data_IF_813338669967
#
_entry.id   IF_813338669967
#
_cell.length_a   1.000
_cell.length_b   1.000
_cell.length_c   1.000
_cell.angle_alpha   90.00
_cell.angle_beta   90.00
_cell.angle_gamma   90.00
#
_symmetry.space_group_name_H-M   'P 1'
#
loop_
_entity.id
_entity.type
_entity.pdbx_description
1 polymer ?
#
# COMPACT_ATOMS: atom_id res chain seq x y z
N UNK A 1 5.60 26.90 -48.81
CA UNK A 1 6.14 25.66 -48.18
C UNK A 1 4.41 25.78 -47.14
N UNK A 2 4.41 24.94 -46.81
CA UNK A 2 2.94 24.87 -45.47
C UNK A 2 3.60 24.84 -44.40
N UNK A 3 2.90 25.48 -43.55
CA UNK A 3 3.35 26.20 -42.22
C UNK A 3 3.22 24.35 -41.10
N UNK A 4 4.23 23.85 -40.99
CA UNK A 4 4.64 22.53 -40.41
C UNK A 4 3.59 22.37 -38.88
N UNK A 5 3.78 23.90 -38.46
CA UNK A 5 3.20 24.44 -37.17
C UNK A 5 2.17 24.21 -36.84
N UNK A 6 1.69 24.15 -35.24
CA UNK A 6 0.05 24.37 -35.06
C UNK A 6 0.48 25.36 -34.77
N UNK A 7 -0.15 26.57 -34.86
CA UNK A 7 -0.27 28.15 -34.51
C UNK A 7 -0.54 28.29 -32.65
N UNK A 8 0.12 29.12 -32.30
CA UNK A 8 0.03 28.62 -30.52
C UNK A 8 -1.34 29.10 -30.34
N UNK A 9 -1.97 29.66 -30.34
CA UNK A 9 -3.09 30.48 -30.28
C UNK A 9 -4.33 29.13 -30.61
N UNK A 10 -4.23 28.14 -31.23
CA UNK A 10 -5.04 27.31 -31.37
C UNK A 10 -4.51 25.71 -30.21
N UNK A 11 -3.23 26.08 -29.47
CA UNK A 11 -3.02 25.20 -28.53
C UNK A 11 -3.52 25.05 -27.23
N UNK A 12 -3.73 23.80 -26.45
CA UNK A 12 -4.60 23.59 -25.48
C UNK A 12 -3.04 23.68 -24.14
N UNK A 13 -2.99 24.29 -23.24
CA UNK A 13 -1.76 23.47 -22.05
C UNK A 13 -1.99 22.54 -21.52
N UNK A 14 -3.10 22.22 -21.56
CA UNK A 14 -3.83 21.23 -20.13
C UNK A 14 -4.58 20.23 -21.34
N UNK A 15 -5.10 20.81 -22.40
CA UNK A 15 -6.35 19.45 -23.18
C UNK A 15 -7.17 20.09 -23.51
N UNK A 16 -8.18 19.49 -24.45
CA UNK A 16 -8.92 20.03 -24.84
C UNK A 16 -10.18 18.96 -24.44
N UNK A 17 -11.18 19.79 -23.56
CA UNK A 17 -11.91 19.11 -22.28
C UNK A 17 -13.71 19.04 -22.73
N UNK A 18 -13.94 19.37 -23.56
CA UNK A 18 -15.45 19.45 -24.32
C UNK A 18 -16.13 19.24 -25.23
N UNK A 19 -16.45 17.83 -24.82
CA UNK A 19 -16.99 17.15 -25.72
C UNK A 19 -18.29 16.28 -25.53
N UNK A 20 -19.00 16.45 -24.49
CA UNK A 20 -20.21 15.73 -23.77
C UNK A 20 -21.45 16.30 -23.24
N UNK A 21 -21.32 17.82 -24.43
CA UNK A 21 -22.80 18.36 -24.83
C UNK A 21 -23.11 18.31 -25.65
N UNK A 22 -23.01 17.51 -26.41
CA UNK A 22 -23.22 17.05 -28.28
C UNK A 22 -22.51 17.90 -29.02
N UNK A 23 -22.77 19.06 -29.84
CA UNK A 23 -21.92 19.16 -31.14
C UNK A 23 -20.44 20.25 -30.38
N UNK A 24 -19.45 20.24 -30.92
CA UNK A 24 -18.53 21.30 -30.18
C UNK A 24 -18.95 22.26 -29.92
N UNK A 25 -19.26 23.18 -29.03
CA UNK A 25 -19.50 25.00 -28.94
C UNK A 25 -18.32 25.45 -29.60
N UNK A 26 -18.76 26.10 -30.71
CA UNK A 26 -17.81 26.99 -31.72
C UNK A 26 -17.63 27.99 -30.47
N UNK A 27 -16.45 28.27 -29.85
CA UNK A 27 -16.16 29.47 -28.84
C UNK A 27 -16.12 30.71 -30.17
N UNK A 28 -16.46 31.80 -30.44
CA UNK A 28 -16.51 33.17 -30.87
C UNK A 28 -16.69 34.16 -29.92
N UNK A 29 -15.75 35.03 -30.74
CA UNK A 29 -15.86 36.65 -29.65
C UNK A 29 -17.33 37.03 -29.41
N UNK A 30 -18.31 36.80 -29.65
CA UNK A 30 -19.54 37.17 -29.86
C UNK A 30 -20.75 36.21 -29.67
N UNK A 31 -20.55 34.96 -28.94
CA UNK A 31 -21.44 33.73 -28.26
C UNK A 31 -20.92 32.47 -28.31
N UNK A 32 -21.56 32.14 -27.09
CA UNK A 32 -20.80 30.77 -26.28
C UNK A 32 -19.40 30.92 -25.54
N UNK A 33 -19.39 31.30 -24.35
CA UNK A 33 -18.66 31.28 -23.37
C UNK A 33 -18.31 29.97 -22.95
N UNK A 34 -17.17 29.31 -22.80
CA UNK A 34 -16.23 27.95 -22.50
C UNK A 34 -17.24 27.57 -20.68
N UNK A 35 -17.57 26.60 -20.48
CA UNK A 35 -17.79 26.46 -19.28
C UNK A 35 -16.90 27.03 -17.98
N UNK A 36 -17.39 27.16 -16.93
CA UNK A 36 -16.42 27.97 -15.95
C UNK A 36 -15.64 26.58 -15.72
N UNK A 37 -14.06 26.66 -15.57
CA UNK A 37 -12.65 25.87 -15.75
C UNK A 37 -12.34 25.69 -17.08
N UNK A 38 -12.71 26.41 -17.94
CA UNK A 38 -12.45 26.22 -19.47
C UNK A 38 -12.12 27.74 -19.99
N UNK A 39 -11.30 28.11 -21.10
CA UNK A 39 -11.00 29.08 -21.88
C UNK A 39 -11.22 28.65 -22.97
N UNK A 40 -11.62 29.87 -24.28
CA UNK A 40 -11.77 29.64 -25.62
C UNK A 40 -10.39 29.87 -26.01
N UNK A 41 -9.61 28.98 -26.58
CA UNK A 41 -8.41 28.61 -27.77
C UNK A 41 -9.24 28.87 -28.84
N UNK A 42 -8.98 30.40 -29.30
CA UNK A 42 -9.52 30.86 -30.63
C UNK A 42 -9.23 29.97 -31.90
N UNK A 43 -10.06 29.80 -32.59
CA UNK A 43 -9.67 29.64 -34.00
C UNK A 43 -9.11 30.69 -34.96
N UNK A 44 -8.96 30.72 -36.04
CA UNK A 44 -8.70 31.75 -37.27
C UNK A 44 -9.72 31.86 -37.27
N UNK A 45 -10.03 33.19 -37.49
CA UNK A 45 -10.99 34.22 -37.82
C UNK A 45 -12.27 34.15 -37.77
N UNK A 46 -12.67 32.78 -38.94
CA UNK A 46 -13.41 32.25 -39.63
C UNK A 46 -14.15 31.15 -39.41
N UNK A 47 -12.77 30.45 -38.14
CA UNK A 47 -12.91 28.90 -37.82
C UNK A 47 -14.00 29.40 -36.25
N UNK A 48 -14.62 28.44 -35.81
CA UNK A 48 -14.76 27.51 -34.61
C UNK A 48 -13.25 27.77 -33.67
N UNK A 49 -13.83 28.42 -32.60
CA UNK A 49 -12.51 27.88 -31.41
C UNK A 49 -12.90 26.47 -30.52
N UNK A 50 -12.11 26.35 -29.66
CA UNK A 50 -12.31 24.90 -29.09
C UNK A 50 -12.46 25.51 -27.60
N UNK A 51 -12.63 24.55 -26.43
CA UNK A 51 -12.45 24.89 -25.04
C UNK A 51 -11.53 23.77 -24.21
N UNK A 52 -10.30 24.98 -24.03
CA UNK A 52 -9.40 24.06 -23.83
C UNK A 52 -9.76 24.48 -21.94
N UNK A 53 -8.80 23.39 -20.78
CA UNK A 53 -8.98 24.03 -19.56
C UNK A 53 -7.84 24.84 -19.40
N UNK A 54 -8.63 25.77 -18.14
CA UNK A 54 -7.87 26.30 -17.69
C UNK A 54 -6.93 26.07 -16.26
N UNK A 55 -7.31 25.06 -15.67
CA UNK A 55 -6.43 24.29 -14.61
C UNK A 55 -5.99 23.13 -14.71
N UNK A 56 -4.34 23.26 -14.47
CA UNK A 56 -3.24 22.09 -14.80
C UNK A 56 -4.19 21.38 -13.96
N UNK A 57 -4.28 19.80 -13.96
CA UNK A 57 -4.77 18.81 -13.78
C UNK A 57 -3.67 17.80 -12.89
N UNK A 58 -2.50 18.34 -13.32
CA UNK A 58 -0.98 17.41 -12.77
C UNK A 58 -0.81 18.04 -11.39
N UNK A 59 -0.85 16.90 -10.50
CA UNK A 59 -0.28 17.57 -9.02
C UNK A 59 1.30 17.88 -9.42
N UNK A 60 2.21 17.36 -10.37
CA UNK A 60 3.67 17.74 -10.49
C UNK A 60 3.87 18.49 -11.99
N UNK A 61 4.57 19.97 -11.35
CA UNK A 61 4.01 20.19 -12.71
C UNK A 61 3.37 20.81 -14.03
N UNK A 62 3.76 20.47 -15.22
CA UNK A 62 3.01 20.74 -16.38
C UNK A 62 2.71 19.19 -16.70
N UNK A 63 1.73 19.12 -17.84
CA UNK A 63 1.48 17.53 -18.55
C UNK A 63 2.52 17.80 -19.10
N UNK A 64 2.59 16.23 -19.80
CA UNK A 64 3.07 16.43 -21.16
C UNK A 64 2.90 17.46 -22.19
N UNK A 65 3.54 17.99 -22.56
CA UNK A 65 3.53 18.79 -23.99
C UNK A 65 4.51 18.20 -24.94
N UNK A 66 3.67 17.90 -26.68
CA UNK A 66 3.63 17.27 -27.59
C UNK A 66 3.45 18.69 -28.42
N UNK A 67 4.66 19.60 -29.01
CA UNK A 67 4.19 20.83 -30.03
C UNK A 67 3.64 21.85 -29.15
N UNK A 68 3.76 21.58 -28.17
CA UNK A 68 2.43 23.05 -26.95
C UNK A 68 1.21 22.40 -26.67
N UNK A 69 0.85 21.15 -26.92
CA UNK A 69 -0.45 21.01 -26.82
C UNK A 69 -0.15 20.06 -25.67
N UNK A 70 -1.30 19.33 -25.11
CA UNK A 70 -1.12 18.20 -24.18
C UNK A 70 -2.13 17.10 -24.83
N UNK A 71 -1.54 15.96 -25.47
CA UNK A 71 -2.23 14.87 -25.72
C UNK A 71 -2.85 14.26 -25.11
N UNK A 72 -4.08 13.59 -26.18
CA UNK A 72 -4.97 12.44 -24.62
C UNK A 72 -4.41 11.44 -24.14
N UNK A 73 -4.73 10.84 -23.72
CA UNK A 73 -4.65 9.51 -22.92
C UNK A 73 -5.79 8.43 -22.59
N UNK A 74 -6.27 8.98 -22.80
CA UNK A 74 -7.73 7.79 -22.84
C UNK A 74 -8.63 7.81 -24.53
N UNK A 75 -9.05 6.95 -24.85
CA UNK A 75 -10.11 6.82 -25.33
C UNK A 75 -9.33 6.47 -27.32
N UNK A 76 -9.76 6.46 -28.15
CA UNK A 76 -9.25 6.35 -29.59
C UNK A 76 -8.57 7.07 -29.83
N UNK A 77 -7.01 6.75 -30.75
CA UNK A 77 -6.14 7.34 -31.15
C UNK A 77 -5.09 7.91 -29.96
N UNK A 78 -5.40 7.61 -28.65
CA UNK A 78 -5.02 8.16 -27.46
C UNK A 78 -3.63 7.74 -27.79
N UNK A 79 -2.31 8.64 -27.10
CA UNK A 79 -1.42 8.90 -26.63
C UNK A 79 -0.79 7.87 -25.17
N UNK A 80 0.10 6.70 -25.36
CA UNK A 80 0.33 5.98 -24.44
C UNK A 80 1.51 7.13 -23.19
N UNK A 81 1.48 7.18 -22.23
CA UNK A 81 2.24 8.31 -21.71
C UNK A 81 3.63 7.82 -21.76
N UNK A 82 4.61 9.14 -21.89
CA UNK A 82 5.77 8.15 -21.62
C UNK A 82 6.08 8.09 -20.25
N UNK A 83 7.40 7.35 -20.03
CA UNK A 83 8.10 6.99 -19.30
C UNK A 83 7.85 7.99 -18.12
N UNK A 84 7.56 7.74 -16.54
CA UNK A 84 7.47 8.74 -15.78
C UNK A 84 6.25 9.68 -15.63
N UNK A 85 5.40 9.47 -16.39
CA UNK A 85 3.90 9.81 -16.63
C UNK A 85 2.25 9.09 -16.59
N UNK A 86 1.74 9.24 -15.90
CA UNK A 86 0.51 8.25 -15.71
C UNK A 86 -0.76 9.67 -16.20
N UNK A 87 -1.51 8.61 -17.15
CA UNK A 87 -2.62 8.97 -17.34
C UNK A 87 -3.62 9.54 -16.56
N UNK A 88 -4.03 10.93 -16.20
CA UNK A 88 -5.31 11.10 -15.05
C UNK A 88 -5.96 11.89 -16.16
N UNK A 89 -7.81 11.67 -15.74
CA UNK A 89 -9.15 11.94 -16.14
C UNK A 89 -9.40 10.48 -16.85
N UNK A 90 -10.76 11.03 -17.08
CA UNK A 90 -11.83 9.83 -16.75
C UNK A 90 -12.43 9.81 -18.60
N UNK A 91 -12.00 10.79 -18.99
CA UNK A 91 -12.94 10.84 -20.53
C UNK A 91 -11.36 10.90 -21.71
N UNK A 92 -11.37 11.16 -22.80
CA UNK A 92 -10.42 11.60 -23.78
C UNK A 92 -10.18 13.10 -23.63
N UNK A 93 -11.37 13.65 -23.77
CA UNK A 93 -11.24 15.32 -23.67
C UNK A 93 -11.21 15.66 -22.08
N UNK A 94 -11.06 14.94 -20.99
CA UNK A 94 -10.09 14.61 -19.60
C UNK A 94 -8.94 14.43 -19.58
N UNK A 95 -8.56 13.85 -20.10
CA UNK A 95 -7.47 13.08 -19.75
C UNK A 95 -6.22 13.61 -20.56
N UNK A 96 -4.83 13.33 -19.70
CA UNK A 96 -3.82 14.26 -20.07
C UNK A 96 -2.52 13.21 -19.22
N UNK A 97 -1.24 13.31 -19.68
CA UNK A 97 0.16 12.48 -18.94
C UNK A 97 0.61 13.51 -17.88
N UNK A 98 0.00 13.35 -16.76
CA UNK A 98 1.02 13.93 -15.72
C UNK A 98 1.72 13.30 -15.01
N UNK A 99 2.80 14.22 -15.03
CA UNK A 99 3.95 14.00 -14.19
C UNK A 99 3.83 12.75 -12.85
N UNK A 100 4.78 11.75 -12.85
CA UNK A 100 4.71 10.97 -11.42
C UNK A 100 6.13 10.36 -11.03
N UNK A 101 6.19 9.66 -10.65
CA UNK A 101 7.35 9.09 -9.91
C UNK A 101 7.70 7.57 -11.18
N UNK A 102 8.80 7.05 -11.30
CA UNK A 102 9.38 6.15 -11.89
C UNK A 102 9.93 5.25 -10.76
N UNK A 103 9.80 3.79 -10.50
CA UNK A 103 10.52 3.22 -9.79
C UNK A 103 10.33 1.66 -10.80
N UNK A 104 11.67 1.43 -11.00
CA UNK A 104 12.31 0.17 -11.29
C UNK A 104 11.49 -0.19 -12.84
N UNK A 105 11.28 0.71 -13.56
CA UNK A 105 11.07 0.54 -15.00
C UNK A 105 9.35 1.40 -14.93
N UNK A 106 8.18 0.75 -13.67
CA UNK A 106 6.99 1.10 -13.87
C UNK A 106 6.38 2.92 -13.37
N UNK A 107 5.23 3.14 -13.78
CA UNK A 107 5.04 5.17 -13.45
C UNK A 107 4.03 4.86 -12.67
N UNK A 108 4.19 5.76 -11.75
CA UNK A 108 3.15 5.81 -10.62
C UNK A 108 2.53 7.17 -10.35
N UNK A 109 1.05 7.37 -10.22
CA UNK A 109 0.68 8.81 -9.68
C UNK A 109 1.33 9.19 -8.60
N UNK A 110 0.97 10.67 -8.30
CA UNK A 110 1.37 11.60 -7.30
C UNK A 110 0.74 10.98 -5.94
N UNK A 111 1.09 10.35 -5.18
CA UNK A 111 0.94 9.76 -3.93
C UNK A 111 0.53 8.24 -3.54
N UNK A 112 0.88 7.69 -4.76
CA UNK A 112 0.19 6.29 -5.15
C UNK A 112 1.01 5.84 -3.97
N UNK A 113 0.50 4.77 -3.13
CA UNK A 113 1.27 4.09 -2.63
C UNK A 113 1.12 2.45 -2.43
N UNK A 114 2.25 1.66 -2.64
CA UNK A 114 2.50 0.35 -3.52
C UNK A 114 3.63 -0.50 -2.29
N UNK A 115 3.91 -2.12 -3.16
CA UNK A 115 4.81 -2.51 -2.28
C UNK A 115 5.83 -2.96 -3.16
N UNK A 116 6.91 -2.82 -2.93
CA UNK A 116 7.97 -3.47 -3.46
C UNK A 116 8.44 -5.45 -3.36
N UNK A 117 9.42 -5.53 -4.43
CA UNK A 117 9.18 -7.35 -4.04
C UNK A 117 9.96 -7.28 -2.74
N UNK A 118 10.61 -6.54 -2.27
CA UNK A 118 10.83 -6.95 -0.77
C UNK A 118 10.13 -6.79 0.30
N UNK A 119 8.76 -6.40 0.23
CA UNK A 119 7.10 -6.14 0.75
C UNK A 119 7.85 -4.75 1.97
N UNK A 120 8.62 -3.71 1.12
CA UNK A 120 8.67 -2.43 1.76
C UNK A 120 7.52 -1.36 0.90
N UNK A 121 6.83 -1.06 1.96
CA UNK A 121 5.77 0.26 1.28
C UNK A 121 6.68 1.62 0.82
N UNK A 122 6.02 1.64 -0.47
CA UNK A 122 6.80 2.64 -1.28
C UNK A 122 5.79 3.76 -1.61
N UNK A 123 6.25 5.09 -1.31
CA UNK A 123 5.33 6.02 -2.12
C UNK A 123 5.75 6.96 -2.81
N UNK A 124 5.09 7.54 -3.94
CA UNK A 124 5.15 8.40 -4.77
C UNK A 124 4.99 9.45 -4.02
N UNK A 125 6.04 10.39 -3.65
CA UNK A 125 6.22 12.08 -2.74
C UNK A 125 5.79 12.97 -4.61
N UNK A 126 4.92 13.85 -3.51
CA UNK A 126 4.89 15.36 -4.15
C UNK A 126 6.40 16.05 -5.11
N UNK A 127 7.65 15.40 -4.61
CA UNK A 127 8.51 15.72 -5.46
C UNK A 127 8.85 14.87 -6.43
N UNK A 128 7.78 14.05 -6.88
CA UNK A 128 8.54 12.56 -8.13
C UNK A 128 9.31 11.73 -7.64
N UNK A 129 9.74 12.03 -6.01
CA UNK A 129 10.79 10.68 -5.90
C UNK A 129 9.80 9.93 -5.21
N UNK A 130 10.44 8.68 -5.44
CA UNK A 130 9.86 7.62 -4.85
C UNK A 130 9.97 7.25 -3.01
N UNK A 131 9.95 6.93 -2.50
CA UNK A 131 10.05 6.91 -0.86
C UNK A 131 9.52 5.32 -0.17
N UNK A 132 10.69 4.85 0.04
CA UNK A 132 10.23 3.53 0.68
C UNK A 132 10.26 2.94 1.91
N UNK A 133 9.86 2.37 2.56
CA UNK A 133 9.91 2.36 4.35
C UNK A 133 9.66 0.88 4.58
N UNK A 134 10.67 0.02 5.20
CA UNK A 134 11.08 -1.16 5.73
C UNK A 134 9.30 -1.38 6.13
N UNK A 135 9.00 -2.83 6.16
CA UNK A 135 7.97 -3.99 7.40
C UNK A 135 8.99 -3.36 8.63
N UNK A 136 7.86 -2.51 9.61
CA UNK A 136 8.11 -3.04 10.83
C UNK A 136 8.18 -4.41 10.83
N UNK A 137 8.84 -4.86 11.98
CA UNK A 137 8.58 -6.32 11.93
C UNK A 137 9.85 -6.50 13.95
N UNK A 138 9.22 -7.57 14.55
CA UNK A 138 9.68 -7.96 15.78
C UNK A 138 10.54 -8.65 15.92
N UNK A 139 11.75 -8.78 16.93
CA UNK A 139 12.33 -9.49 16.76
C UNK A 139 12.25 -10.56 17.77
N UNK A 140 12.27 -11.44 18.24
CA UNK A 140 11.82 -12.59 18.84
C UNK A 140 13.52 -12.47 19.85
N UNK A 141 13.55 -13.03 21.24
CA UNK A 141 14.68 -13.66 22.10
C UNK A 141 15.55 -14.51 21.48
N UNK A 142 14.47 -15.60 20.54
CA UNK A 142 15.09 -16.60 20.20
C UNK A 142 15.80 -16.25 18.66
N UNK A 143 15.80 -14.93 17.93
CA UNK A 143 15.91 -14.30 16.78
C UNK A 143 15.21 -14.83 16.17
N UNK A 144 14.11 -15.18 16.07
CA UNK A 144 12.80 -15.47 14.84
C UNK A 144 12.36 -13.66 14.94
N UNK A 145 11.81 -13.42 13.65
CA UNK A 145 11.31 -12.43 13.26
C UNK A 145 9.85 -12.69 12.69
N UNK A 146 9.14 -11.44 13.24
CA UNK A 146 7.69 -11.98 13.36
C UNK A 146 7.13 -10.38 12.67
N UNK A 147 6.20 -10.63 11.98
CA UNK A 147 4.84 -9.69 11.17
C UNK A 147 4.21 -9.32 12.39
N UNK A 148 4.18 -7.77 11.93
CA UNK A 148 3.12 -6.89 12.56
C UNK A 148 1.59 -7.48 12.66
N UNK A 149 0.75 -7.93 13.72
CA UNK A 149 -0.30 -8.70 14.02
C UNK A 149 -0.25 -9.85 14.43
N UNK A 150 1.43 -10.58 14.00
CA UNK A 150 1.57 -12.18 14.17
C UNK A 150 1.58 -12.31 15.69
N UNK A 151 1.26 -13.27 16.10
CA UNK A 151 0.77 -13.76 17.19
C UNK A 151 1.40 -15.50 17.54
N UNK A 152 2.38 -15.29 19.15
CA UNK A 152 3.04 -16.70 19.06
C UNK A 152 3.02 -17.24 20.43
N UNK A 153 3.53 -18.28 21.20
CA UNK A 153 3.42 -18.40 22.12
C UNK A 153 4.82 -18.02 22.92
N UNK A 154 5.21 -17.73 24.29
CA UNK A 154 6.70 -17.87 24.92
C UNK A 154 5.98 -18.77 26.26
N UNK A 155 6.03 -20.07 26.24
CA UNK A 155 6.04 -20.83 27.54
C UNK A 155 4.02 -20.23 27.32
N UNK A 156 3.47 -20.48 28.70
CA UNK A 156 2.08 -20.18 28.58
C UNK A 156 1.41 -19.29 28.00
N UNK A 157 2.29 -18.01 27.91
CA UNK A 157 2.07 -16.76 27.62
C UNK A 157 1.67 -16.68 25.90
N UNK A 158 0.70 -15.79 25.63
CA UNK A 158 0.54 -14.89 24.11
C UNK A 158 1.18 -13.70 23.94
N UNK A 159 2.21 -14.04 22.86
CA UNK A 159 2.86 -12.44 22.72
C UNK A 159 2.39 -12.08 21.26
N UNK A 160 2.21 -10.84 20.84
CA UNK A 160 1.84 -10.36 19.27
C UNK A 160 2.99 -9.27 19.31
N UNK A 161 3.04 -9.36 17.56
CA UNK A 161 4.40 -8.39 17.42
C UNK A 161 3.46 -7.01 16.73
N UNK A 162 3.65 -5.78 17.45
CA UNK A 162 3.13 -4.60 17.31
C UNK A 162 3.32 -3.85 16.09
N UNK A 163 2.78 -2.88 16.45
CA UNK A 163 3.08 -1.85 14.93
C UNK A 163 4.07 -1.15 15.05
N UNK A 164 4.55 -0.80 16.19
CA UNK A 164 5.75 -0.07 16.75
C UNK A 164 6.87 -0.63 16.81
N UNK A 165 6.84 -2.09 16.35
CA UNK A 165 8.20 -3.22 16.77
C UNK A 165 8.28 -3.98 17.66
N UNK A 166 7.61 -3.55 18.51
CA UNK A 166 7.56 -4.07 20.24
C UNK A 166 6.66 -5.76 20.47
N UNK A 167 7.30 -6.31 20.76
CA UNK A 167 6.74 -7.53 21.45
C UNK A 167 6.07 -7.13 22.40
N UNK A 168 4.36 -7.70 23.30
CA UNK A 168 4.04 -7.72 23.90
C UNK A 168 3.32 -9.32 23.96
N UNK A 169 3.09 -8.86 25.63
CA UNK A 169 2.91 -10.64 25.84
C UNK A 169 2.11 -10.55 27.01
N UNK A 170 1.23 -11.80 26.82
CA UNK A 170 0.39 -11.82 28.34
C UNK A 170 1.25 -11.99 29.84
N UNK A 171 0.84 -11.66 30.87
CA UNK A 171 1.60 -11.76 31.98
C UNK A 171 1.02 -12.83 32.93
N UNK A 172 0.43 -14.06 32.25
CA UNK A 172 0.24 -14.91 32.89
C UNK A 172 1.30 -15.72 33.59
N UNK A 173 0.95 -16.00 35.36
CA UNK A 173 1.78 -16.47 35.68
C UNK A 173 2.11 -18.14 35.46
N UNK A 174 3.15 -18.71 34.67
CA UNK A 174 3.54 -20.23 33.92
C UNK A 174 3.61 -21.20 35.22
N UNK A 175 2.86 -22.04 34.94
CA UNK A 175 3.05 -23.00 35.27
C UNK A 175 4.42 -23.80 35.67
N UNK A 176 5.05 -24.11 36.62
CA UNK A 176 6.36 -24.95 36.83
C UNK A 176 6.58 -26.02 36.01
N UNK A 177 7.51 -26.39 35.78
CA UNK A 177 7.37 -27.79 35.32
C UNK A 177 8.58 -28.76 36.63
N UNK A 178 7.67 -29.95 36.79
CA UNK A 178 8.32 -30.52 37.96
C UNK A 178 9.30 -31.83 37.01
N UNK A 179 10.69 -31.73 38.49
CA UNK A 179 11.60 -32.76 37.70
C UNK A 179 11.31 -33.97 38.70
N UNK A 180 11.05 -35.24 38.57
CA UNK A 180 11.00 -36.47 39.26
C UNK A 180 11.88 -37.35 38.31
N UNK A 181 13.00 -38.03 39.40
CA UNK A 181 13.60 -38.86 39.23
C UNK A 181 14.82 -38.93 37.69
N UNK A 182 15.05 -37.37 37.07
CA UNK A 182 15.78 -37.03 35.82
C UNK A 182 14.36 -36.90 34.98
N UNK A 183 13.22 -37.01 34.82
CA UNK A 183 12.28 -37.00 33.85
C UNK A 183 11.51 -35.53 34.31
N UNK A 184 10.94 -35.04 33.39
CA UNK A 184 10.42 -33.56 33.13
C UNK A 184 8.85 -33.94 32.83
N UNK A 185 8.28 -33.06 33.92
CA UNK A 185 6.64 -33.23 33.92
C UNK A 185 5.99 -32.00 33.64
N UNK A 186 4.60 -31.42 33.16
CA UNK A 186 4.16 -30.52 33.43
C UNK A 186 2.83 -30.49 34.02
N UNK A 187 2.84 -29.43 34.41
CA UNK A 187 1.25 -29.35 35.28
C UNK A 187 -0.33 -30.34 35.19
N UNK A 188 -0.75 -30.99 35.88
CA UNK A 188 -1.35 -31.55 35.31
C UNK A 188 -1.15 -33.46 35.21
N UNK A 189 -0.01 -33.52 34.77
CA UNK A 189 0.44 -34.57 34.06
C UNK A 189 0.57 -35.94 35.34
N UNK A 190 -0.07 -36.87 35.15
CA UNK A 190 0.19 -38.06 36.20
C UNK A 190 1.28 -39.31 35.81
N UNK A 191 1.80 -39.93 36.74
CA UNK A 191 2.87 -40.64 36.06
C UNK A 191 3.33 -41.78 37.46
N UNK A 192 3.46 -42.76 37.34
CA UNK A 192 4.15 -43.64 38.73
C UNK A 192 4.83 -43.12 39.11
N UNK A 193 5.06 -43.60 40.72
CA UNK A 193 6.26 -42.95 41.63
C UNK A 193 6.88 -44.19 41.29
N UNK A 194 8.30 -43.79 42.25
CA UNK A 194 9.51 -44.95 42.29
C UNK A 194 9.18 -46.22 42.46
N UNK A 195 8.35 -46.50 43.58
CA UNK A 195 7.97 -47.72 44.39
C UNK A 195 7.01 -48.35 43.41
N UNK A 196 6.25 -48.06 42.37
CA UNK A 196 5.65 -48.86 41.47
C UNK A 196 4.36 -49.12 41.79
N UNK A 197 4.17 -48.84 42.77
CA UNK A 197 2.25 -48.24 43.42
C UNK A 197 1.66 -47.35 43.52
N UNK A 198 2.16 -46.27 43.61
CA UNK A 198 1.87 -44.70 43.78
C UNK A 198 1.71 -44.22 42.75
N UNK A 199 0.78 -43.53 42.80
CA UNK A 199 0.54 -42.38 41.39
C UNK A 199 0.95 -41.06 41.78
N UNK A 200 1.88 -40.56 40.85
CA UNK A 200 1.94 -39.06 41.56
C UNK A 200 1.62 -38.05 40.32
N UNK A 201 1.22 -36.79 40.72
CA UNK A 201 0.91 -35.94 39.89
C UNK A 201 2.04 -34.45 39.90
N UNK A 202 2.11 -33.92 38.99
CA UNK A 202 2.71 -32.92 38.93
C UNK A 202 1.49 -31.00 39.26
N UNK A 203 2.38 -31.01 40.03
CA UNK A 203 1.60 -29.25 40.59
C UNK A 203 2.33 -28.37 39.87
N UNK A 204 1.21 -27.14 39.77
CA UNK A 204 1.22 -25.92 38.85
C UNK A 204 2.55 -25.44 39.82
N UNK A 205 3.00 -24.97 41.16
CA UNK A 205 4.26 -24.67 41.75
C UNK A 205 5.35 -25.49 41.51
N UNK A 206 5.05 -26.52 40.45
CA UNK A 206 6.08 -27.34 40.21
C UNK A 206 6.42 -28.66 41.49
N UNK A 207 5.75 -28.52 42.16
CA UNK A 207 6.09 -29.48 43.27
C UNK A 207 5.14 -30.93 43.02
N UNK A 208 5.98 -32.51 42.93
CA UNK A 208 5.13 -33.25 43.05
C UNK A 208 4.58 -34.12 43.90
N UNK A 209 3.32 -34.28 43.93
CA UNK A 209 2.29 -35.06 45.06
C UNK A 209 2.17 -36.46 44.02
N UNK A 210 2.56 -37.31 45.54
CA UNK A 210 2.29 -38.98 45.08
C UNK A 210 0.82 -39.19 45.98
N UNK A 211 0.23 -40.08 45.65
CA UNK A 211 -0.75 -40.81 46.79
C UNK A 211 0.39 -41.73 47.80
N UNK A 212 -0.43 -42.02 48.97
CA UNK A 212 0.13 -42.96 49.95
C UNK A 212 -0.67 -44.16 50.27
N UNK A 213 -0.88 -45.14 49.58
CA UNK A 213 -1.04 -46.60 49.13
C UNK A 213 0.18 -47.20 50.33
N UNK A 214 -0.46 -47.62 51.01
CA UNK A 214 0.25 -49.11 51.44
C UNK A 214 0.75 -49.85 50.44
N UNK A 215 1.60 -50.01 50.02
CA UNK A 215 2.32 -50.55 48.93
C UNK A 215 2.74 -52.00 49.97
N UNK A 216 2.64 -53.16 49.45
CA UNK A 216 2.41 -54.67 49.65
C UNK A 216 3.98 -54.91 49.43
N UNK A 217 4.64 -55.60 49.68
CA UNK A 217 6.38 -56.48 49.86
C UNK A 217 5.92 -56.92 49.15
N UNK A 218 6.50 -57.11 47.25
CA UNK A 218 6.22 -58.19 46.53
C UNK A 218 5.41 -58.21 45.18
N UNK A 219 6.04 -58.39 44.15
CA UNK A 219 7.64 -59.41 43.81
C UNK A 219 8.74 -58.94 42.89
#
# INVERSE_FOLDING_TARGET
EYQTSIPDYLKCPYGKYYKHIGKPPTCNPFGQSCPAGFYCGAGPADQPGFCCKSDNPCKLGEPYSRNGDAPHCLGKSAISCPRGYTCIGTKTSSSVCCKGCTYRGESYFPTATFYNTEGERCTCGENGKVRCTKPVTCKGANGKVYKVGESFKVDCNTCSCRSDGRIVCTLIDCPKKCKYYGKVYTEGDRFPARDGCNECTCKYDGSVSCTEKACGYGK
#
